data_IF_563551419150
#
_entry.id   IF_563551419150
#
_cell.length_a   1.000
_cell.length_b   1.000
_cell.length_c   1.000
_cell.angle_alpha   90.00
_cell.angle_beta   90.00
_cell.angle_gamma   90.00
#
_symmetry.space_group_name_H-M   'P 1'
#
loop_
_entity.id
_entity.type
_entity.pdbx_description
1 polymer ?
#
# COMPACT_ATOMS: atom_id res chain seq x y z
N UNK A 1 -19.39 0.19 -14.32
CA UNK A 1 -18.49 1.03 -15.16
C UNK A 1 -17.18 0.50 -14.88
N UNK A 2 -16.62 -0.42 -15.77
CA UNK A 2 -15.15 -0.89 -15.75
C UNK A 2 -14.04 0.44 -15.32
N UNK A 3 -13.35 -0.14 -14.76
CA UNK A 3 -12.23 1.22 -14.43
C UNK A 3 -10.92 0.71 -15.10
N UNK A 4 -10.95 1.68 -15.99
CA UNK A 4 -9.87 1.31 -17.15
C UNK A 4 -8.49 2.61 -16.67
N UNK A 5 -8.27 2.20 -15.08
CA UNK A 5 -7.15 2.57 -15.06
C UNK A 5 -5.71 1.83 -15.12
N UNK A 6 -4.87 2.48 -16.45
CA UNK A 6 -4.06 1.49 -16.76
C UNK A 6 -2.73 2.22 -16.05
N UNK A 7 -2.57 2.98 -15.41
CA UNK A 7 -1.57 3.73 -14.39
C UNK A 7 -1.99 3.86 -13.43
N UNK A 8 -1.00 3.85 -12.53
CA UNK A 8 -1.19 4.45 -11.12
C UNK A 8 -0.18 4.65 -10.36
N UNK A 9 0.51 5.98 -10.07
CA UNK A 9 1.84 6.80 -9.48
C UNK A 9 1.06 7.03 -7.83
N UNK A 10 1.70 6.23 -6.95
CA UNK A 10 1.79 6.85 -5.76
C UNK A 10 3.01 7.46 -4.83
N UNK A 11 3.84 7.11 -5.87
CA UNK A 11 5.62 7.40 -5.45
C UNK A 11 5.40 9.06 -4.76
N UNK A 12 6.37 8.97 -4.09
CA UNK A 12 6.78 10.36 -2.69
C UNK A 12 5.33 10.82 -2.02
N UNK A 13 4.60 9.55 -1.65
CA UNK A 13 3.20 10.11 -0.82
C UNK A 13 4.08 9.40 0.67
N UNK A 14 3.04 9.73 1.34
CA UNK A 14 3.77 9.23 2.54
C UNK A 14 2.61 7.86 3.53
N UNK A 15 2.66 7.02 2.34
CA UNK A 15 2.11 5.64 2.61
C UNK A 15 2.88 5.15 3.29
N UNK A 16 2.84 4.46 4.56
CA UNK A 16 3.23 3.70 5.57
C UNK A 16 2.40 2.21 5.50
N UNK A 17 1.38 2.08 4.84
CA UNK A 17 0.75 0.78 4.89
C UNK A 17 0.30 0.79 3.56
N UNK A 18 -0.59 -0.83 3.30
CA UNK A 18 -1.62 -0.85 2.29
C UNK A 18 -2.48 -1.69 3.08
N UNK A 19 -3.78 -1.34 3.22
CA UNK A 19 -4.97 -2.57 3.29
C UNK A 19 -5.21 -3.83 2.73
N UNK A 20 -5.56 -5.13 2.72
CA UNK A 20 -6.09 -6.05 2.01
C UNK A 20 -7.34 -5.16 1.11
N UNK A 21 -7.01 -5.56 -0.43
CA UNK A 21 -8.36 -6.02 -1.46
C UNK A 21 -8.28 -4.37 -2.00
N UNK A 22 -7.29 -3.54 -1.58
CA UNK A 22 -6.84 -1.44 -2.31
C UNK A 22 -7.10 -1.96 -3.74
N UNK A 23 -6.19 -3.24 -4.28
CA UNK A 23 -5.98 -2.77 -5.60
C UNK A 23 -6.94 -4.15 -6.80
N UNK A 24 -8.14 -4.42 -5.52
CA UNK A 24 -8.71 -5.47 -6.88
C UNK A 24 -9.96 -5.11 -7.18
N UNK A 25 -10.20 -3.95 -7.58
CA UNK A 25 -10.75 -3.49 -8.22
C UNK A 25 -10.67 -2.54 -9.51
N UNK A 26 -8.87 -2.32 -9.57
CA UNK A 26 -8.17 -1.90 -10.67
C UNK A 26 -7.97 -3.10 -11.54
N UNK A 27 -8.71 -3.81 -12.55
CA UNK A 27 -8.62 -4.73 -13.17
C UNK A 27 -7.64 -4.71 -14.39
N UNK A 28 -7.50 -3.23 -15.00
CA UNK A 28 -6.87 -2.61 -15.94
C UNK A 28 -5.66 -2.47 -15.79
N UNK A 29 -5.13 -2.18 -14.67
CA UNK A 29 -3.74 -1.82 -14.06
C UNK A 29 -2.48 -2.04 -14.60
N UNK A 30 -1.75 -1.45 -15.48
CA UNK A 30 -0.17 -2.16 -15.53
C UNK A 30 0.36 -1.48 -15.04
N UNK A 31 0.81 -0.61 -14.66
CA UNK A 31 1.98 0.53 -14.40
C UNK A 31 1.22 0.72 -12.59
N UNK A 32 2.10 0.42 -11.43
CA UNK A 32 1.83 0.80 -9.90
C UNK A 32 3.30 1.24 -9.61
N UNK A 33 3.07 2.74 -9.26
CA UNK A 33 4.82 3.41 -8.77
C UNK A 33 4.00 3.43 -7.35
N UNK A 34 5.03 3.25 -6.13
CA UNK A 34 5.17 3.28 -4.76
C UNK A 34 6.19 3.51 -4.44
N UNK A 35 7.19 3.84 -5.06
CA UNK A 35 8.80 4.24 -4.67
C UNK A 35 8.70 6.18 -3.99
N UNK A 36 9.73 5.84 -2.79
CA UNK A 36 9.85 6.84 -2.16
C UNK A 36 8.41 7.09 -1.16
N UNK A 37 7.70 5.97 -0.76
CA UNK A 37 7.01 6.25 0.57
C UNK A 37 8.08 5.86 1.82
N UNK A 38 7.45 5.94 2.99
CA UNK A 38 7.74 5.25 4.51
C UNK A 38 7.57 4.09 4.54
N UNK A 39 7.64 2.95 3.66
CA UNK A 39 7.32 1.55 4.01
C UNK A 39 7.58 0.59 5.40
N UNK A 40 7.51 0.30 5.79
CA UNK A 40 7.89 -0.70 6.99
C UNK A 40 7.97 -1.88 6.29
N UNK A 41 8.84 -2.92 6.46
CA UNK A 41 8.77 -4.04 5.74
C UNK A 41 8.51 -5.25 6.93
N UNK A 42 7.44 -5.19 7.67
CA UNK A 42 7.12 -5.80 8.52
C UNK A 42 5.34 -6.19 7.67
N UNK A 43 4.50 -6.88 8.79
CA UNK A 43 3.36 -6.95 8.30
C UNK A 43 2.53 -6.27 7.85
N UNK A 44 2.33 -5.03 8.14
CA UNK A 44 1.77 -4.23 7.86
C UNK A 44 1.74 -3.67 6.20
N UNK A 45 2.91 -3.92 5.24
CA UNK A 45 3.37 -3.77 3.58
C UNK A 45 2.86 -5.24 3.04
N UNK A 46 2.50 -6.27 4.05
CA UNK A 46 2.47 -7.93 4.03
C UNK A 46 0.94 -8.06 2.86
N UNK A 47 0.33 -7.27 3.18
CA UNK A 47 -0.87 -7.23 1.83
C UNK A 47 -0.32 -6.93 0.28
N UNK A 48 0.37 -5.56 0.20
CA UNK A 48 1.09 -4.94 -1.17
C UNK A 48 1.83 -6.25 -1.26
N UNK A 49 2.83 -6.83 -0.70
CA UNK A 49 4.02 -8.15 -1.36
C UNK A 49 2.77 -9.44 -1.66
N UNK A 50 2.00 -9.73 -0.99
CA UNK A 50 1.00 -10.66 -1.48
C UNK A 50 0.10 -10.25 -2.71
N UNK A 51 -0.21 -9.02 -2.74
CA UNK A 51 -0.49 -8.76 -4.43
C UNK A 51 0.21 -8.46 -5.69
N UNK A 52 1.59 -7.82 -5.15
CA UNK A 52 2.60 -7.99 -6.00
C UNK A 52 2.51 -9.70 -6.78
N UNK A 53 2.73 -10.69 -5.39
CA UNK A 53 3.30 -11.94 -6.05
C UNK A 53 1.54 -12.54 -6.61
N UNK A 54 0.73 -12.10 -6.26
CA UNK A 54 -0.20 -12.60 -7.62
C UNK A 54 -0.58 -11.56 -8.31
N UNK A 55 0.19 -10.90 -8.81
CA UNK A 55 0.16 -9.89 -10.18
C UNK A 55 1.40 -9.76 -10.99
N UNK A 56 1.92 -10.72 -11.18
CA UNK A 56 3.52 -10.72 -11.83
C UNK A 56 3.46 -9.90 -13.28
N UNK A 57 2.39 -10.17 -13.71
CA UNK A 57 1.94 -9.34 -14.97
C UNK A 57 2.16 -7.98 -15.20
N UNK A 58 2.19 -7.22 -14.17
CA UNK A 58 1.80 -6.02 -13.50
C UNK A 58 3.38 -5.21 -13.33
N UNK A 59 3.59 -4.65 -13.70
CA UNK A 59 4.89 -3.34 -13.42
C UNK A 59 4.54 -2.63 -12.18
N UNK A 60 5.29 -3.39 -11.11
CA UNK A 60 5.37 -2.74 -9.96
C UNK A 60 6.62 -2.33 -9.46
N UNK A 61 6.73 -0.59 -8.69
CA UNK A 61 7.93 0.03 -8.74
C UNK A 61 7.41 0.53 -7.17
N UNK A 62 7.43 -0.59 -6.28
CA UNK A 62 7.56 -0.51 -4.69
C UNK A 62 8.31 0.34 -4.27
N UNK A 63 9.91 0.12 -4.49
CA UNK A 63 10.14 0.95 -3.92
C UNK A 63 11.72 -0.26 -3.06
N UNK A 64 11.85 0.97 -1.65
CA UNK A 64 12.90 0.13 -0.49
C UNK A 64 12.15 0.53 0.97
N UNK A 65 12.34 -0.35 1.43
CA UNK A 65 12.18 -0.58 3.10
C UNK A 65 12.94 0.64 3.56
N UNK A 66 12.07 1.30 4.32
CA UNK A 66 12.54 2.95 5.41
C UNK A 66 12.67 1.65 6.99
N UNK A 67 11.72 1.17 7.40
CA UNK A 67 12.47 0.39 8.47
C UNK A 67 11.51 -1.22 8.28
N UNK A 68 12.04 -2.02 9.80
CA UNK A 68 12.62 -1.86 10.87
C UNK A 68 14.37 -1.32 10.15
N UNK A 69 14.93 -1.04 11.15
CA UNK A 69 16.72 -1.49 10.81
C UNK A 69 17.45 -1.75 9.78
N UNK A 70 17.08 -3.65 10.16
CA UNK A 70 17.45 -4.57 9.60
C UNK A 70 17.09 -5.18 8.12
N UNK A 71 16.06 -4.24 8.11
CA UNK A 71 15.13 -4.29 6.12
C UNK A 71 15.52 -3.19 5.74
N UNK A 72 16.25 -1.83 6.50
CA UNK A 72 16.55 -0.54 5.51
C UNK A 72 17.26 -0.70 4.42
N UNK A 73 16.63 -0.40 3.28
CA UNK A 73 17.38 0.12 1.82
C UNK A 73 17.01 -1.45 1.18
N UNK A 74 16.74 -2.44 1.78
CA UNK A 74 16.49 -3.81 0.85
C UNK A 74 15.37 -3.07 0.00
N UNK A 75 14.95 -3.73 -1.35
CA UNK A 75 14.05 -3.54 -2.42
C UNK A 75 12.84 -4.45 -1.70
N UNK A 76 11.40 -3.62 -1.59
CA UNK A 76 10.25 -4.90 -1.43
C UNK A 76 10.22 -5.88 -2.61
N UNK A 77 10.39 -5.49 -3.46
CA UNK A 77 10.22 -6.94 -4.79
C UNK A 77 11.04 -7.90 -4.79
N UNK A 78 12.36 -8.20 -3.63
CA UNK A 78 13.22 -9.39 -3.14
C UNK A 78 12.35 -9.83 -1.71
N UNK A 79 11.54 -9.37 -0.79
CA UNK A 79 11.07 -9.73 0.41
C UNK A 79 9.58 -11.01 0.14
N UNK A 80 9.82 -11.09 0.80
CA UNK A 80 8.80 -12.65 0.89
C UNK A 80 8.41 -12.53 2.25
N UNK A 81 6.93 -13.57 2.53
CA UNK A 81 6.27 -13.45 3.59
C UNK A 81 7.04 -13.68 5.08
N UNK A 82 7.98 -14.39 4.94
CA UNK A 82 8.43 -15.35 6.02
C UNK A 82 9.97 -14.05 6.44
N UNK A 83 10.10 -12.83 5.71
CA UNK A 83 11.06 -12.16 6.00
C UNK A 83 9.93 -11.15 6.78
N UNK A 84 8.45 -10.64 6.38
CA UNK A 84 7.71 -10.03 7.15
C UNK A 84 7.06 -10.49 8.68
N UNK A 85 8.06 -10.00 9.70
CA UNK A 85 7.57 -10.28 11.14
C UNK A 85 6.88 -9.09 11.69
N UNK A 86 5.43 -9.31 12.25
CA UNK A 86 5.12 -7.82 13.57
C UNK A 86 5.29 -8.63 14.79
N UNK A 87 5.85 -7.59 15.88
CA UNK A 87 5.88 -7.48 16.97
C UNK A 87 4.46 -7.43 17.29
N UNK A 88 3.94 -7.85 18.52
CA UNK A 88 2.67 -7.57 19.67
C UNK A 88 2.53 -5.89 19.76
N UNK A 89 3.39 -5.21 19.52
CA UNK A 89 3.57 -3.87 19.59
C UNK A 89 3.52 -3.07 18.45
N UNK A 90 2.77 -3.44 17.63
CA UNK A 90 2.37 -2.35 16.53
C UNK A 90 1.29 -1.88 17.22
N UNK A 91 2.10 -0.25 17.40
CA UNK A 91 0.95 0.97 16.82
C UNK A 91 0.37 0.49 15.20
N UNK A 92 -0.70 0.04 15.23
CA UNK A 92 -1.19 -0.18 13.59
C UNK A 92 -1.27 1.04 12.91
N UNK A 93 -0.26 1.43 12.11
CA UNK A 93 -0.83 2.63 11.40
C UNK A 93 -1.98 2.45 10.25
N UNK A 94 -1.88 0.82 9.75
CA UNK A 94 -3.24 0.78 9.26
C UNK A 94 -4.15 0.22 10.04
N UNK A 95 -5.58 0.50 11.00
CA UNK A 95 -6.06 0.37 11.72
C UNK A 95 -6.55 -1.07 11.31
N UNK A 96 -6.81 -1.89 11.77
CA UNK A 96 -6.98 -3.71 12.07
C UNK A 96 -8.75 -3.57 11.78
N UNK A 97 -9.58 -2.53 11.66
CA UNK A 97 -11.09 -2.85 11.66
C UNK A 97 -11.63 -1.97 10.47
N UNK A 98 -10.59 -1.41 10.05
CA UNK A 98 -11.36 -0.88 8.00
C UNK A 98 -11.78 0.64 8.81
N UNK A 99 -11.52 1.14 9.51
CA UNK A 99 -12.07 2.49 10.44
C UNK A 99 -11.10 3.63 10.34
N UNK A 100 -10.36 3.70 9.70
CA UNK A 100 -9.01 4.45 9.75
C UNK A 100 -9.38 5.88 8.83
N UNK A 101 -9.98 6.93 8.87
CA UNK A 101 -9.89 8.18 8.63
C UNK A 101 -8.91 8.76 8.71
N UNK A 102 -7.89 8.97 8.05
CA UNK A 102 -7.32 10.45 8.59
C UNK A 102 -7.38 11.80 8.85
N UNK A 103 -7.23 12.60 10.00
CA UNK A 103 -7.54 13.66 10.34
C UNK A 103 -7.53 14.71 9.26
N UNK A 104 -8.38 15.38 8.85
CA UNK A 104 -8.45 16.41 7.31
C UNK A 104 -9.27 15.65 6.09
N UNK A 105 -9.38 14.33 6.27
CA UNK A 105 -10.04 13.47 5.11
C UNK A 105 -11.48 12.80 5.66
N UNK A 106 -12.14 12.67 4.40
CA UNK A 106 -13.32 12.46 4.31
C UNK A 106 -13.36 10.54 3.75
N UNK A 107 -13.56 9.96 4.47
CA UNK A 107 -13.88 8.50 4.03
C UNK A 107 -14.94 8.07 4.21
N UNK A 108 -15.66 7.44 3.04
CA UNK A 108 -16.96 6.72 2.97
C UNK A 108 -16.41 4.84 2.75
N UNK A 109 -16.55 4.34 3.22
CA UNK A 109 -15.82 2.77 2.48
C UNK A 109 -14.24 2.98 2.79
N UNK A 110 -13.97 2.50 1.96
CA UNK A 110 -12.27 2.35 1.14
C UNK A 110 -11.88 3.68 0.89
N UNK A 111 -12.91 4.32 0.41
CA UNK A 111 -12.49 5.82 -0.78
C UNK A 111 -11.98 7.03 1.00
N UNK A 112 -10.98 7.49 0.50
CA UNK A 112 -10.17 8.28 1.47
C UNK A 112 -10.58 9.62 0.53
N UNK A 113 -10.96 10.59 0.76
CA UNK A 113 -11.14 12.32 0.14
C UNK A 113 -10.02 13.16 0.87
N UNK A 114 -9.17 14.01 0.72
CA UNK A 114 -8.32 14.76 1.39
C UNK A 114 -8.34 15.98 0.95
N UNK A 115 -8.60 17.33 1.30
CA UNK A 115 -8.63 18.21 0.66
C UNK A 115 -7.35 19.15 0.32
N UNK A 116 -6.74 19.19 -0.56
CA UNK A 116 -5.40 19.64 -1.20
C UNK A 116 -4.31 18.26 -1.06
N UNK A 117 -5.05 16.83 -1.70
CA UNK A 117 -3.54 15.88 -1.70
C UNK A 117 -4.54 14.83 -2.44
N UNK A 118 -4.40 14.47 -3.81
CA UNK A 118 -4.61 13.84 -4.60
C UNK A 118 -4.89 12.38 -4.12
N UNK A 119 -5.75 11.82 -3.41
CA UNK A 119 -5.91 10.62 -2.78
C UNK A 119 -7.13 9.77 -3.67
N UNK A 120 -6.99 8.65 -4.57
CA UNK A 120 -7.08 7.43 -5.09
C UNK A 120 -7.88 6.65 -4.14
N UNK A 121 -9.65 6.47 -4.21
CA UNK A 121 -10.23 5.93 -3.44
C UNK A 121 -10.17 4.72 -4.31
N UNK A 122 -11.36 3.42 -3.53
CA UNK A 122 -11.61 2.47 -4.17
C UNK A 122 -12.35 1.41 -3.87
N UNK A 123 -14.08 1.39 -3.60
CA UNK A 123 -14.58 0.97 -3.02
C UNK A 123 -14.82 -0.61 -2.60
N UNK A 124 -15.42 -1.00 -1.50
CA UNK A 124 -16.75 -1.70 -0.92
C UNK A 124 -16.97 -1.21 0.32
#
# INVERSE_FOLDING_TARGET
LENFLHFSSLSNNQLKCITPNTFDGLTHLRTLQISGNDLPCDCQVLPLVEWMRANTTRNVEAGQCTRPAEMLGKNLDDLSKDDMRCSDVVESACAGNGDYCPAGCTCQDTIVRCSNKVTIRTAY
#
